data_IF_480549104268
#
_entry.id   IF_480549104268
#
_cell.length_a   1.000
_cell.length_b   1.000
_cell.length_c   1.000
_cell.angle_alpha   90.00
_cell.angle_beta   90.00
_cell.angle_gamma   90.00
#
_symmetry.space_group_name_H-M   'P 1'
#
loop_
_entity.id
_entity.type
_entity.pdbx_description
1 polymer ?
#
# COMPACT_ATOMS: atom_id res chain seq x y z
N UNK A 1 -9.13 -3.30 -3.62
CA UNK A 1 -8.26 -3.60 -2.73
C UNK A 1 -7.05 -2.44 -2.51
N UNK A 2 -6.97 -1.72 -1.89
CA UNK A 2 -6.13 -0.90 -1.37
C UNK A 2 -4.89 -1.35 -0.83
N UNK A 3 -3.71 -1.92 -1.86
CA UNK A 3 -2.69 -2.91 -1.52
C UNK A 3 -1.12 -1.88 -1.08
N UNK A 4 -1.44 -1.47 0.29
CA UNK A 4 -0.11 -1.38 0.78
C UNK A 4 0.03 -2.63 1.90
N UNK A 5 -0.42 -3.43 1.94
CA UNK A 5 -0.58 -4.50 2.92
C UNK A 5 0.37 -5.88 2.25
N UNK A 6 0.52 -5.72 1.28
CA UNK A 6 1.03 -7.02 0.66
C UNK A 6 -0.46 -8.10 0.59
N UNK A 7 -0.97 -9.85 0.70
CA UNK A 7 -1.43 -10.24 0.60
C UNK A 7 -2.34 -10.43 1.93
N UNK A 8 -3.74 -10.51 1.80
CA UNK A 8 -4.74 -10.27 2.70
C UNK A 8 -4.51 -11.04 3.87
N UNK A 9 -4.42 -10.45 4.95
CA UNK A 9 -4.39 -10.81 6.34
C UNK A 9 -5.11 -10.53 7.48
N UNK A 10 -6.09 -10.78 7.52
CA UNK A 10 -7.29 -10.21 8.47
C UNK A 10 -6.44 -10.46 9.74
N UNK A 11 -6.87 -9.31 10.87
CA UNK A 11 -6.84 -9.56 12.12
C UNK A 11 -7.05 -10.57 13.07
N UNK A 12 -8.42 -10.57 13.06
CA UNK A 12 -9.10 -12.26 13.30
C UNK A 12 -9.07 -12.80 12.49
N UNK A 13 -8.73 -14.16 12.42
CA UNK A 13 -8.62 -15.34 11.80
C UNK A 13 -7.14 -15.27 10.24
N UNK A 14 -6.65 -14.19 10.60
CA UNK A 14 -5.34 -14.08 9.54
C UNK A 14 -5.80 -13.68 8.53
N UNK A 15 -4.30 -14.81 7.29
CA UNK A 15 -4.52 -14.61 6.20
C UNK A 15 -5.32 -16.13 5.55
N UNK A 16 -5.37 -16.96 6.31
CA UNK A 16 -6.81 -17.80 5.89
C UNK A 16 -8.05 -17.51 5.59
N UNK A 17 -8.80 -16.30 6.56
CA UNK A 17 -9.80 -15.68 7.03
C UNK A 17 -9.53 -14.32 4.97
N UNK A 18 -8.59 -14.13 5.16
CA UNK A 18 -8.07 -12.84 4.12
C UNK A 18 -8.49 -13.51 3.01
N UNK A 19 -7.75 -14.55 2.85
CA UNK A 19 -8.08 -15.00 1.43
C UNK A 19 -9.59 -15.73 0.89
N UNK A 20 -9.81 -16.01 2.04
CA UNK A 20 -11.37 -16.84 1.79
C UNK A 20 -12.14 -15.06 1.28
N UNK A 21 -12.22 -13.89 2.24
CA UNK A 21 -12.88 -12.75 2.41
C UNK A 21 -12.63 -12.05 0.57
N UNK A 22 -10.76 -12.43 0.29
CA UNK A 22 -10.75 -11.51 -0.84
C UNK A 22 -11.48 -12.29 -2.02
N UNK A 23 -11.07 -13.92 -1.97
CA UNK A 23 -11.79 -14.86 -3.18
C UNK A 23 -13.50 -14.74 -3.17
N UNK A 24 -13.65 -14.86 -2.03
CA UNK A 24 -15.28 -14.19 -2.31
C UNK A 24 -16.13 -13.04 -2.68
N UNK A 25 -15.17 -12.00 -2.37
CA UNK A 25 -15.39 -10.28 -2.79
C UNK A 25 -15.15 -10.43 -3.78
N UNK A 26 -13.69 -10.95 -4.52
CA UNK A 26 -13.40 -10.71 -5.89
C UNK A 26 -13.71 -11.80 -7.00
N UNK A 27 -14.06 -12.45 -6.46
CA UNK A 27 -15.22 -13.34 -7.51
C UNK A 27 -16.63 -13.30 -7.73
N UNK A 28 -17.28 -12.76 -6.59
CA UNK A 28 -18.25 -12.20 -6.92
C UNK A 28 -19.23 -11.08 -6.85
N UNK A 29 -18.47 -9.97 -6.38
CA UNK A 29 -18.92 -8.54 -6.50
C UNK A 29 -17.76 -7.38 -6.99
N UNK A 30 -16.19 -7.68 -7.02
CA UNK A 30 -15.40 -6.55 -7.89
C UNK A 30 -15.75 -6.55 -9.09
N UNK A 31 -15.80 -5.51 -9.45
CA UNK A 31 -16.28 -4.60 -10.55
C UNK A 31 -17.91 -4.94 -11.27
N UNK A 32 -18.31 -5.06 -10.27
CA UNK A 32 -20.10 -5.53 -10.76
C UNK A 32 -20.75 -4.57 -9.90
N UNK A 33 -22.26 -4.40 -9.87
CA UNK A 33 -23.36 -3.53 -9.61
C UNK A 33 -22.87 -3.93 -7.67
N UNK A 34 -22.91 -4.80 -7.35
CA UNK A 34 -23.04 -4.82 -5.73
C UNK A 34 -21.38 -4.61 -5.81
N UNK A 35 -20.43 -4.04 -6.01
CA UNK A 35 -19.34 -3.49 -5.72
C UNK A 35 -19.90 -1.92 -4.99
N UNK A 36 -20.60 -2.04 -3.98
CA UNK A 36 -21.14 -0.80 -3.66
C UNK A 36 -20.65 -0.68 -2.20
N UNK A 37 -20.50 0.85 -1.25
CA UNK A 37 -20.04 0.45 -0.11
C UNK A 37 -21.53 0.87 0.84
N UNK A 38 -21.01 0.03 1.80
CA UNK A 38 -22.07 -0.23 3.27
C UNK A 38 -21.39 0.18 4.37
N UNK A 39 -22.20 0.13 5.15
CA UNK A 39 -22.21 0.74 6.75
C UNK A 39 -21.70 -0.42 7.47
N UNK A 40 -21.55 -1.15 7.13
CA UNK A 40 -21.39 -2.80 7.33
C UNK A 40 -20.01 -3.37 7.69
N UNK A 41 -19.20 -2.35 7.01
CA UNK A 41 -17.82 -2.87 6.52
C UNK A 41 -16.82 -2.03 7.75
N UNK A 42 -15.72 -3.20 7.94
CA UNK A 42 -14.95 -3.03 9.02
C UNK A 42 -13.71 -2.25 8.41
N UNK A 43 -13.71 -0.60 7.95
CA UNK A 43 -12.58 -0.14 7.84
C UNK A 43 -11.52 0.61 8.41
N UNK A 44 -11.75 -0.11 9.50
CA UNK A 44 -10.38 -0.05 10.21
C UNK A 44 -8.89 0.26 9.39
N UNK A 45 -8.98 -1.14 8.86
CA UNK A 45 -7.78 -1.46 7.98
C UNK A 45 -7.49 -0.24 6.70
N UNK A 46 -8.26 0.27 6.26
CA UNK A 46 -8.53 0.89 5.39
C UNK A 46 -8.16 2.62 5.68
N UNK A 47 -8.33 2.48 7.22
CA UNK A 47 -7.89 3.81 8.07
C UNK A 47 -6.72 3.50 8.19
N UNK A 48 -5.92 2.71 8.86
CA UNK A 48 -4.58 2.58 8.80
C UNK A 48 -3.81 3.04 7.32
N UNK A 49 -4.29 2.20 6.50
CA UNK A 49 -3.70 2.65 5.12
C UNK A 49 -3.85 4.42 5.14
N UNK A 50 -4.65 4.89 5.23
CA UNK A 50 -4.67 6.16 5.24
C UNK A 50 -3.73 7.04 6.15
N UNK A 51 -3.90 6.63 7.27
CA UNK A 51 -2.89 6.94 8.43
C UNK A 51 -1.20 6.86 7.68
N UNK A 52 -0.87 5.98 7.69
CA UNK A 52 0.24 5.41 6.88
C UNK A 52 0.72 6.22 5.75
N UNK A 53 -0.20 6.28 4.43
CA UNK A 53 0.33 7.63 3.42
C UNK A 53 0.22 8.97 4.20
N UNK A 54 -0.89 9.44 4.82
CA UNK A 54 -0.55 10.44 6.00
C UNK A 54 1.22 10.95 5.97
N UNK A 55 1.46 9.52 7.44
CA UNK A 55 2.60 10.03 7.49
C UNK A 55 3.81 10.15 6.58
N UNK A 56 3.67 9.00 5.68
CA UNK A 56 4.75 9.09 4.90
C UNK A 56 5.18 10.59 3.70
N UNK A 57 3.47 10.89 3.60
CA UNK A 57 3.56 12.00 2.68
C UNK A 57 4.13 13.17 3.45
N UNK A 58 3.76 13.27 4.88
CA UNK A 58 4.49 14.49 5.81
C UNK A 58 5.78 14.47 5.65
N UNK A 59 6.24 13.26 6.16
CA UNK A 59 8.24 13.15 6.28
C UNK A 59 8.48 13.61 4.59
N UNK A 60 8.05 12.66 3.00
CA UNK A 60 8.79 12.75 2.23
C UNK A 60 8.65 14.21 1.77
N UNK A 61 7.12 14.71 1.90
CA UNK A 61 6.66 15.95 1.24
C UNK A 61 6.96 17.61 1.88
N UNK A 62 7.49 16.84 3.03
CA UNK A 62 8.24 17.87 3.95
C UNK A 62 9.71 17.83 4.33
N UNK A 63 10.47 16.88 3.41
CA UNK A 63 11.95 16.75 3.40
C UNK A 63 12.36 16.75 2.25
N UNK A 64 13.90 17.67 2.39
CA UNK A 64 14.85 17.74 0.88
C UNK A 64 15.56 16.45 1.01
N UNK A 65 15.58 14.99 1.48
CA UNK A 65 15.96 13.90 1.51
C UNK A 65 15.64 13.39 0.48
N UNK A 66 16.54 12.95 -0.91
CA UNK A 66 16.39 11.74 -1.91
C UNK A 66 16.34 10.79 -1.03
N UNK A 67 15.40 9.69 -1.87
CA UNK A 67 15.61 8.54 -1.36
C UNK A 67 17.05 8.36 -2.29
N UNK A 68 18.03 6.85 -1.83
CA UNK A 68 18.86 6.33 -2.99
C UNK A 68 18.52 5.01 -2.82
N UNK A 69 19.36 4.35 -3.73
CA UNK A 69 19.24 2.80 -3.82
C UNK A 69 20.30 2.40 -2.97
N UNK A 70 19.37 0.63 -3.03
CA UNK A 70 20.35 0.25 -2.17
C UNK A 70 21.74 -0.42 -2.93
N UNK A 71 22.93 -0.65 -2.01
CA UNK A 71 24.16 -0.43 -2.29
C UNK A 71 24.21 -1.77 -3.60
N UNK A 72 23.78 -3.02 -3.31
CA UNK A 72 23.66 -4.53 -4.66
C UNK A 72 22.43 -3.86 -5.68
N UNK A 73 22.23 -2.41 -5.24
CA UNK A 73 20.99 -2.62 -6.89
C UNK A 73 21.58 -2.00 -7.92
N UNK A 74 21.70 -2.85 -8.94
CA UNK A 74 21.94 -2.47 -10.75
C UNK A 74 21.80 -1.49 -10.80
N UNK A 75 20.65 -0.36 -10.35
CA UNK A 75 20.18 1.01 -10.74
C UNK A 75 21.33 1.76 -10.30
N UNK A 76 21.84 1.68 -9.10
CA UNK A 76 22.86 2.26 -8.27
C UNK A 76 23.91 3.35 -8.81
N UNK A 77 24.60 2.71 -9.59
CA UNK A 77 25.79 2.89 -10.34
C UNK A 77 25.06 4.30 -11.69
N UNK A 78 23.70 4.11 -12.18
CA UNK A 78 23.61 4.80 -13.14
C UNK A 78 22.52 6.24 -12.42
N UNK A 79 21.86 5.86 -10.84
CA UNK A 79 21.49 7.12 -10.46
C UNK A 79 22.54 8.10 -9.67
N UNK A 80 23.34 7.73 -9.21
CA UNK A 80 24.35 7.98 -8.56
C UNK A 80 25.06 9.38 -9.93
N UNK A 81 25.12 9.02 -11.10
CA UNK A 81 25.48 9.76 -12.16
C UNK A 81 24.60 11.17 -12.36
N UNK A 82 23.84 11.13 -11.74
CA UNK A 82 22.40 12.65 -11.61
C UNK A 82 22.38 12.50 -10.12
N UNK A 83 23.21 12.44 -9.39
CA UNK A 83 23.32 13.15 -7.60
C UNK A 83 23.07 14.61 -7.73
N UNK A 84 24.50 15.16 -8.51
CA UNK A 84 24.07 16.32 -8.35
C UNK A 84 22.72 17.64 -8.61
N UNK A 85 21.87 16.89 -9.90
CA UNK A 85 20.96 17.19 -10.59
C UNK A 85 19.48 17.41 -9.12
N UNK A 86 19.56 16.96 -7.77
CA UNK A 86 18.74 16.67 -7.26
C UNK A 86 19.47 17.64 -5.84
N UNK A 87 20.57 18.62 -5.67
CA UNK A 87 20.62 19.07 -4.42
C UNK A 87 19.29 20.55 -4.38
#
# INVERSE_FOLDING_TARGET
LMGIAGGADLVEGGRAAGNQWIADYVGNCYHKPCDAWSPDWDLTGAVQDIELFRVLLEDLGNSTRWPDWRAESEFRAVRERSEAARR
#
